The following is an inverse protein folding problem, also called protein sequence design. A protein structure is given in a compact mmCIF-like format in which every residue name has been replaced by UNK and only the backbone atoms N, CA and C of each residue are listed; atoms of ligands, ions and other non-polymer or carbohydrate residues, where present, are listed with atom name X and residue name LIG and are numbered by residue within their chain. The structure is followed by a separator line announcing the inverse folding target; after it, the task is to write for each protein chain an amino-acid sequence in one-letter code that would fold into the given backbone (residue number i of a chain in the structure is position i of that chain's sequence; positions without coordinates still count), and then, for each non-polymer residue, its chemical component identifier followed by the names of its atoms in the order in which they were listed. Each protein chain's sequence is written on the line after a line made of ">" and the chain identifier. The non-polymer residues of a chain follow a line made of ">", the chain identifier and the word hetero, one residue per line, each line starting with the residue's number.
data_IF_088870651706
#
_entry.id   IF_088870651706
#
_cell.length_a   1.000
_cell.length_b   1.000
_cell.length_c   1.000
_cell.angle_alpha   90.00
_cell.angle_beta   90.00
_cell.angle_gamma   90.00
#
_symmetry.space_group_name_H-M   'P 1'
#
loop_
_entity.id
_entity.type
_entity.pdbx_description
1 polymer ?
#
# COMPACT_ATOMS: atom_id res chain seq x y z
N UNK A 1 8.41 24.17 -17.91
CA UNK A 1 9.62 23.60 -16.77
C UNK A 1 9.78 22.39 -17.06
N UNK A 2 10.65 22.11 -17.32
CA UNK A 2 10.96 20.50 -17.14
C UNK A 2 10.66 19.42 -16.03
N UNK A 3 10.17 18.58 -15.95
CA UNK A 3 9.97 17.16 -14.92
C UNK A 3 10.55 16.33 -15.27
N UNK A 4 11.60 15.82 -14.35
CA UNK A 4 12.02 14.68 -14.39
C UNK A 4 11.34 14.41 -13.81
N UNK A 5 10.88 12.20 -14.42
CA UNK A 5 10.25 11.41 -13.48
C UNK A 5 11.57 10.43 -12.79
N UNK A 6 11.25 10.07 -11.49
CA UNK A 6 12.28 8.91 -11.20
C UNK A 6 12.40 7.78 -12.10
N UNK A 7 13.54 7.25 -12.37
CA UNK A 7 13.91 6.02 -13.08
C UNK A 7 12.38 4.69 -12.41
N UNK A 8 12.43 3.94 -13.79
CA UNK A 8 11.74 2.56 -12.77
C UNK A 8 12.40 1.65 -12.17
N UNK A 9 11.91 1.80 -10.72
CA UNK A 9 12.58 0.24 -9.98
C UNK A 9 11.80 -0.36 -9.83
N UNK A 10 12.57 -2.07 -9.60
CA UNK A 10 11.48 -3.00 -9.82
C UNK A 10 11.87 -3.60 -8.60
N UNK A 11 10.92 -3.80 -7.46
CA UNK A 11 10.84 -3.75 -6.06
C UNK A 11 10.74 -5.37 -5.95
N UNK A 12 11.81 -6.05 -4.92
CA UNK A 12 12.17 -7.29 -5.00
C UNK A 12 11.23 -8.42 -4.50
N UNK A 13 11.04 -9.32 -5.23
CA UNK A 13 9.86 -10.34 -5.60
C UNK A 13 8.74 -10.56 -4.57
N UNK A 14 9.53 -10.63 -2.59
CA UNK A 14 9.69 -11.04 -1.58
C UNK A 14 8.53 -9.91 -1.22
N UNK A 15 8.86 -8.55 -1.83
CA UNK A 15 8.11 -7.30 -1.42
C UNK A 15 6.64 -7.30 -1.74
N UNK A 16 6.34 -7.56 -3.20
CA UNK A 16 4.96 -7.56 -3.71
C UNK A 16 3.87 -7.82 -3.20
N UNK A 17 4.31 -8.77 -1.70
CA UNK A 17 3.13 -9.19 -1.33
C UNK A 17 2.15 -8.43 0.66
N UNK A 18 3.91 -7.18 0.36
CA UNK A 18 3.62 -6.71 1.42
C UNK A 18 3.31 -5.45 1.09
N UNK A 19 2.17 -4.41 2.49
CA UNK A 19 1.98 -3.52 2.82
C UNK A 19 2.98 -2.26 2.92
N UNK A 20 3.02 -1.27 2.49
CA UNK A 20 3.67 -0.24 2.85
C UNK A 20 2.48 0.64 3.96
N UNK A 21 3.47 0.09 5.26
CA UNK A 21 2.50 0.64 6.26
C UNK A 21 3.14 2.43 6.56
N UNK A 22 4.04 2.82 6.10
CA UNK A 22 4.19 4.17 6.07
C UNK A 22 3.14 5.03 4.58
N UNK A 23 2.37 4.31 3.99
CA UNK A 23 1.62 4.81 3.20
C UNK A 23 0.82 5.84 3.30
N UNK A 24 0.64 7.13 3.24
CA UNK A 24 -0.16 8.03 3.76
C UNK A 24 -1.47 8.04 3.03
N UNK A 25 -1.98 7.26 1.98
CA UNK A 25 -3.14 6.65 1.60
C UNK A 25 -4.00 5.92 2.80
N UNK A 26 -3.22 5.24 3.69
CA UNK A 26 -3.91 4.49 4.75
C UNK A 26 -3.49 5.42 5.97
N UNK A 27 -3.43 6.33 5.60
CA UNK A 27 -3.28 7.04 7.09
C UNK A 27 -2.19 7.28 7.79
N UNK A 28 -1.20 6.85 7.17
CA UNK A 28 0.59 7.18 7.70
C UNK A 28 0.53 8.78 7.75
N UNK A 29 1.20 9.03 8.94
CA UNK A 29 1.49 10.55 9.27
C UNK A 29 2.66 10.95 10.03
N UNK A 30 3.10 11.89 9.18
CA UNK A 30 4.31 12.57 10.10
C UNK A 30 3.59 13.19 11.49
N UNK A 31 4.63 12.62 13.03
CA UNK A 31 3.87 13.65 14.25
C UNK A 31 4.66 14.73 15.05
N UNK A 32 6.05 14.40 14.22
CA UNK A 32 7.19 15.72 14.67
C UNK A 32 8.49 15.34 13.83
N UNK A 33 9.12 16.22 13.71
CA UNK A 33 10.65 16.13 12.96
C UNK A 33 11.06 16.89 13.56
N UNK A 34 12.25 17.15 13.77
CA UNK A 34 13.47 17.67 14.37
C UNK A 34 13.85 19.27 13.40
N UNK A 35 13.53 19.00 11.82
CA UNK A 35 13.47 20.09 11.17
C UNK A 35 12.96 19.66 9.50
N UNK A 36 12.23 20.30 8.56
CA UNK A 36 11.96 20.03 7.56
C UNK A 36 11.89 21.60 6.74
N UNK A 37 12.83 22.43 6.86
CA UNK A 37 12.63 23.71 6.35
C UNK A 37 12.84 23.53 5.05
N UNK A 38 13.79 22.66 4.14
CA UNK A 38 13.99 23.01 2.79
C UNK A 38 12.70 22.00 2.18
N UNK A 39 12.23 21.13 2.70
CA UNK A 39 11.29 20.36 2.24
C UNK A 39 10.02 19.54 3.25
N UNK A 40 8.98 19.64 3.54
CA UNK A 40 8.25 19.27 4.42
C UNK A 40 8.08 17.68 4.17
N UNK A 41 8.40 16.69 5.96
CA UNK A 41 8.52 16.02 6.26
C UNK A 41 7.98 14.29 5.72
N UNK A 42 6.18 15.38 5.63
CA UNK A 42 5.41 14.41 5.48
C UNK A 42 5.21 13.97 3.59
N UNK A 43 6.42 14.79 2.58
CA UNK A 43 6.33 14.50 1.14
C UNK A 43 7.03 12.82 1.05
N UNK A 44 7.88 12.31 2.39
CA UNK A 44 8.36 10.93 1.96
C UNK A 44 7.41 10.26 1.96
N UNK A 45 6.12 10.32 2.50
CA UNK A 45 5.21 9.30 2.82
C UNK A 45 4.67 9.13 1.62
N UNK A 46 4.52 9.74 0.65
CA UNK A 46 4.09 10.18 -0.54
C UNK A 46 3.79 8.63 -1.69
N UNK A 47 2.70 8.52 -1.63
CA UNK A 47 2.62 6.65 -2.61
C UNK A 47 3.31 7.22 -4.00
N UNK A 48 3.46 7.88 -4.97
CA UNK A 48 3.65 8.51 -5.58
C UNK A 48 5.15 8.35 -5.73
N UNK A 49 6.07 7.83 -7.01
CA UNK A 49 7.55 8.40 -7.42
C UNK A 49 7.97 9.68 -7.18
N UNK A 50 9.05 9.93 -6.85
CA UNK A 50 9.52 10.88 -6.55
C UNK A 50 9.82 12.12 -7.85
N UNK A 51 9.19 13.60 -7.75
CA UNK A 51 9.69 13.98 -9.20
C UNK A 51 10.50 15.13 -9.12
N UNK A 52 11.17 15.46 -9.88
CA UNK A 52 12.45 16.91 -10.13
C UNK A 52 11.67 17.68 -10.75
N UNK A 53 11.79 18.74 -10.60
CA UNK A 53 10.67 19.76 -11.55
C UNK A 53 12.74 21.12 -11.61
N UNK A 54 12.87 21.12 -13.05
CA UNK A 54 14.23 21.78 -12.91
C UNK A 54 14.14 23.29 -12.89
N UNK A 55 13.66 23.70 -12.59
CA UNK A 55 13.14 25.37 -12.65
C UNK A 55 12.55 25.82 -10.87
N UNK A 56 11.69 25.02 -10.20
CA UNK A 56 10.99 24.85 -9.25
C UNK A 56 12.01 25.37 -8.03
N UNK A 57 11.46 26.36 -7.50
CA UNK A 57 12.02 27.12 -6.27
C UNK A 57 10.77 27.58 -5.36
N UNK A 58 10.98 27.39 -4.47
CA UNK A 58 9.73 28.38 -3.21
C UNK A 58 10.99 29.20 -2.02
N UNK A 59 9.99 29.46 -1.25
CA UNK A 59 10.66 30.75 -0.42
C UNK A 59 12.03 30.32 0.38
N UNK A 60 11.67 28.75 0.75
CA UNK A 60 13.12 28.27 1.31
C UNK A 60 14.33 27.42 0.58
N UNK A 61 14.24 26.75 -1.14
CA UNK A 61 15.19 27.04 -2.07
C UNK A 61 14.62 26.56 -3.31
N UNK A 62 15.72 25.44 -2.93
CA UNK A 62 15.07 24.33 -4.31
C UNK A 62 14.17 23.34 -3.90
N UNK A 63 12.71 23.66 -4.71
CA UNK A 63 11.60 22.65 -4.69
C UNK A 63 12.22 21.24 -4.71
N UNK A 64 12.15 20.36 -3.31
CA UNK A 64 12.39 18.83 -3.53
C UNK A 64 10.92 18.36 -3.15
N UNK A 65 10.53 16.85 -3.73
CA UNK A 65 10.18 16.37 -3.36
C UNK A 65 10.35 14.98 -2.64
N UNK A 66 10.55 15.45 -1.61
CA UNK A 66 11.07 14.75 -0.26
C UNK A 66 10.72 15.24 1.15
N UNK A 67 11.43 14.49 1.88
CA UNK A 67 11.76 15.35 3.26
C UNK A 67 13.66 15.82 3.00
N UNK A 68 13.32 16.97 3.40
CA UNK A 68 14.93 17.85 3.50
C UNK A 68 15.39 18.92 4.43
N UNK A 69 16.53 19.01 5.41
CA UNK A 69 16.62 19.25 6.58
C UNK A 69 17.77 20.43 6.24
N UNK A 70 17.54 21.64 7.27
CA UNK A 70 18.69 22.39 7.16
C UNK A 70 20.23 21.58 7.45
N UNK A 71 21.08 22.51 6.34
CA UNK A 71 22.24 21.61 6.99
C UNK A 71 23.04 22.31 8.31
N UNK A 72 23.11 20.73 8.78
CA UNK A 72 23.76 20.91 10.44
C UNK A 72 24.83 21.11 10.45
N UNK A 73 25.47 22.30 11.40
CA UNK A 73 26.68 23.02 11.90
C UNK A 73 26.98 22.67 13.27
N UNK A 74 26.36 21.79 14.71
CA UNK A 74 26.42 21.26 15.32
C UNK A 74 26.57 19.97 15.01
N UNK A 75 27.13 19.02 16.48
CA UNK A 75 26.84 17.38 16.58
C UNK A 75 25.56 17.29 16.22
N UNK A 76 25.59 15.74 15.73
CA UNK A 76 23.88 15.31 16.49
C UNK A 76 23.54 14.95 14.87
N UNK A 77 22.14 14.84 14.93
CA UNK A 77 21.44 14.06 13.45
C UNK A 77 19.67 14.48 13.36
N UNK A 78 19.40 14.65 12.26
CA UNK A 78 18.07 15.16 12.39
C UNK A 78 17.15 13.74 12.56
N UNK A 79 15.86 13.75 12.73
CA UNK A 79 15.40 12.82 13.17
C UNK A 79 13.24 13.12 12.73
N UNK A 80 13.15 12.25 12.58
CA UNK A 80 11.23 11.83 12.02
C UNK A 80 10.89 10.99 12.60
N UNK A 81 9.29 11.27 13.31
CA UNK A 81 8.14 10.34 14.23
C UNK A 81 7.62 10.46 13.24
N UNK A 82 7.03 9.23 13.01
CA UNK A 82 6.26 8.54 12.01
C UNK A 82 5.25 7.77 12.45
N UNK A 83 3.74 8.03 12.47
CA UNK A 83 2.68 6.83 12.67
C UNK A 83 2.13 6.69 11.81
N UNK A 84 2.55 4.96 11.77
CA UNK A 84 2.35 3.80 10.28
C UNK A 84 0.69 4.30 10.19
N UNK A 85 -0.29 4.25 8.96
CA UNK A 85 -1.13 4.57 8.83
C UNK A 85 -1.73 3.04 9.19
N UNK A 86 -1.26 2.23 9.59
CA UNK A 86 -1.80 0.86 10.37
C UNK A 86 -0.97 -0.11 11.05
N UNK A 87 -1.11 -0.62 12.32
CA UNK A 87 -0.10 -1.44 12.83
C UNK A 87 0.08 -2.53 12.42
N UNK A 88 1.57 -3.31 12.62
CA UNK A 88 2.13 -4.07 11.59
C UNK A 88 3.55 -4.77 12.15
N UNK A 89 3.77 -6.10 11.56
CA UNK A 89 5.18 -6.62 11.52
C UNK A 89 5.83 -6.26 10.41
N UNK A 90 6.99 -5.47 10.26
CA UNK A 90 8.10 -4.96 9.67
C UNK A 90 8.82 -5.69 9.26
N UNK A 91 8.82 -5.98 7.98
CA UNK A 91 9.45 -7.03 7.20
C UNK A 91 10.74 -6.39 5.98
N UNK A 92 10.36 -5.21 5.60
CA UNK A 92 11.28 -4.33 5.16
C UNK A 92 11.56 -2.94 4.90
N UNK A 93 12.31 -2.10 5.33
CA UNK A 93 12.17 -0.62 4.76
C UNK A 93 13.15 -0.25 3.47
N UNK A 94 12.45 0.86 2.69
CA UNK A 94 13.39 1.52 1.55
C UNK A 94 13.36 2.92 2.42
N UNK A 95 14.36 3.06 2.26
CA UNK A 95 14.80 4.68 1.92
C UNK A 95 15.81 5.28 0.73
N UNK A 96 14.68 6.05 0.07
CA UNK A 96 14.65 6.58 -1.54
C UNK A 96 15.60 7.81 -1.08
N UNK A 97 16.45 7.53 -1.69
CA UNK A 97 16.96 9.06 -1.74
C UNK A 97 17.19 9.88 -2.93
N UNK A 98 16.36 9.24 -4.09
CA UNK A 98 15.91 9.94 -5.89
C UNK A 98 16.14 11.17 -5.90
N UNK A 99 16.75 11.78 -6.62
CA UNK A 99 16.63 13.14 -7.06
C UNK A 99 17.87 13.41 -5.77
N UNK A 100 18.62 13.28 -4.78
CA UNK A 100 19.01 13.84 -3.76
C UNK A 100 20.65 13.60 -4.28
N UNK A 101 21.37 14.11 -4.97
CA UNK A 101 22.33 13.75 -5.82
C UNK A 101 23.59 13.85 -4.71
N UNK A 102 23.64 14.99 -3.92
CA UNK A 102 24.54 15.56 -3.36
C UNK A 102 24.16 16.22 -1.66
N UNK A 103 22.74 15.97 -1.44
CA UNK A 103 22.50 16.30 -0.19
C UNK A 103 21.19 15.43 0.09
N UNK A 104 21.62 13.84 0.14
CA UNK A 104 21.22 13.24 0.47
C UNK A 104 22.13 12.83 2.17
N UNK A 105 21.27 12.42 2.57
CA UNK A 105 22.07 11.80 4.31
C UNK A 105 23.46 10.67 4.04
N UNK A 106 24.26 10.92 4.84
CA UNK A 106 25.73 9.97 4.64
C UNK A 106 25.25 8.99 5.26
N UNK A 107 24.55 8.47 6.08
CA UNK A 107 24.05 7.60 6.89
C UNK A 107 22.37 7.63 7.54
N UNK A 108 21.67 6.61 7.88
CA UNK A 108 20.22 6.50 8.78
C UNK A 108 20.28 5.55 9.47
N UNK A 109 19.44 5.35 10.61
CA UNK A 109 19.09 4.28 11.23
C UNK A 109 17.62 4.62 11.36
N UNK A 110 16.91 3.51 11.79
CA UNK A 110 15.47 3.41 12.00
C UNK A 110 15.25 2.55 13.49
N UNK A 111 14.22 3.26 14.18
CA UNK A 111 13.82 2.14 15.25
C UNK A 111 12.03 2.38 15.12
N UNK A 112 11.46 1.67 16.05
CA UNK A 112 10.24 1.49 16.14
C UNK A 112 9.16 1.05 17.35
N UNK A 113 7.85 1.42 17.63
CA UNK A 113 7.78 1.22 19.31
C UNK A 113 6.16 0.81 18.84
N UNK A 114 5.57 -0.03 20.07
CA UNK A 114 4.20 0.03 19.52
C UNK A 114 3.31 0.55 20.87
N UNK A 115 2.48 2.04 20.55
CA UNK A 115 1.82 2.91 21.00
C UNK A 115 0.52 2.84 20.45
N UNK A 116 -0.56 1.91 21.16
CA UNK A 116 -1.65 1.98 20.18
C UNK A 116 -2.63 2.47 20.34
N UNK A 117 -2.49 3.59 21.64
CA UNK A 117 -3.40 5.06 22.20
C UNK A 117 -2.36 6.21 21.46
N UNK A 118 -1.49 5.79 20.46
CA UNK A 118 -0.60 7.28 20.07
C UNK A 118 0.09 8.52 21.29
N UNK A 119 -0.11 7.51 22.79
CA UNK A 119 0.80 7.86 23.91
C UNK A 119 2.09 7.62 23.76
N UNK A 120 3.25 8.02 22.96
CA UNK A 120 4.76 7.72 22.75
C UNK A 120 5.66 7.81 24.58
N UNK A 121 4.72 8.98 25.07
CA UNK A 121 5.50 9.22 26.95
C UNK A 121 5.90 7.62 27.66
N UNK A 122 7.20 7.56 27.10
CA UNK A 122 7.35 6.11 28.10
C UNK A 122 7.31 5.27 26.85
N UNK A 123 7.05 5.40 25.29
CA UNK A 123 7.69 4.27 24.86
C UNK A 123 8.97 3.53 24.64
N UNK A 124 8.31 2.68 24.18
CA UNK A 124 10.02 1.85 24.02
C UNK A 124 9.96 1.07 22.99
N UNK A 125 11.02 2.07 22.28
CA UNK A 125 11.62 1.95 20.99
C UNK A 125 13.18 0.85 21.16
N UNK A 126 12.76 0.17 19.88
CA UNK A 126 13.37 -0.72 19.23
C UNK A 126 14.42 -0.30 18.14
N UNK A 127 15.64 -0.65 18.25
CA UNK A 127 16.70 -0.54 16.84
C UNK A 127 15.67 -1.35 15.69
N UNK A 128 15.53 -0.54 14.86
CA UNK A 128 14.78 -1.80 12.96
C UNK A 128 16.14 -1.76 12.24
N UNK A 129 16.70 -0.91 12.44
CA UNK A 129 17.83 -0.37 11.59
C UNK A 129 18.71 0.17 12.36
N UNK A 130 20.59 -0.49 11.80
CA UNK A 130 21.01 0.25 12.61
C UNK A 130 22.17 1.59 11.91
N UNK A 131 22.76 2.30 12.36
CA UNK A 131 23.40 3.40 11.44
C UNK A 131 24.14 2.83 10.38
N UNK A 132 23.19 2.75 8.99
CA UNK A 132 23.64 2.30 7.66
C UNK A 132 24.26 3.26 6.48
N UNK A 133 25.32 2.86 5.59
CA UNK A 133 25.60 4.06 4.76
C UNK A 133 24.56 4.30 3.63
N UNK A 134 23.92 5.40 3.15
CA UNK A 134 23.26 5.50 2.16
C UNK A 134 24.12 6.31 1.02
N UNK A 135 23.62 5.99 -0.49
CA UNK A 135 23.61 6.68 -1.43
C UNK A 135 23.11 7.47 -1.89
N UNK A 136 24.26 8.27 -3.61
CA UNK A 136 22.98 8.89 -3.87
C UNK A 136 22.02 8.41 -4.67
N UNK A 137 20.62 9.51 -4.48
CA UNK A 137 19.86 9.51 -5.48
C UNK A 137 19.59 7.56 -6.39
N UNK A 138 18.86 7.00 -5.13
CA UNK A 138 18.51 5.46 -5.11
C UNK A 138 18.03 4.97 -3.81
N UNK A 139 17.07 3.77 -4.66
CA UNK A 139 16.64 3.54 -3.35
C UNK A 139 17.66 2.36 -2.65
N UNK A 140 17.40 2.04 -1.31
CA UNK A 140 17.72 1.39 -0.07
C UNK A 140 17.05 0.28 0.12
N UNK A 141 17.30 -0.64 -0.15
CA UNK A 141 16.00 -2.05 0.76
C UNK A 141 16.95 -2.71 2.03
N UNK A 142 16.41 -2.23 2.95
CA UNK A 142 16.73 -2.96 4.07
C UNK A 142 15.23 -4.33 4.39
N UNK A 143 16.31 -5.53 4.86
CA UNK A 143 15.51 -6.90 4.91
C UNK A 143 15.31 -6.78 6.63
N UNK A 144 14.40 -6.85 7.55
CA UNK A 144 14.31 -6.63 8.81
C UNK A 144 13.62 -7.98 9.14
N UNK A 145 14.19 -8.79 10.14
CA UNK A 145 13.67 -9.89 11.12
C UNK A 145 13.39 -9.37 12.33
N UNK A 146 12.09 -9.33 12.22
CA UNK A 146 11.43 -8.63 13.78
C UNK A 146 9.83 -9.01 13.76
N UNK A 147 9.90 -9.82 14.71
CA UNK A 147 8.31 -10.34 14.74
C UNK A 147 7.27 -9.65 15.69
N UNK A 148 7.91 -8.46 16.16
CA UNK A 148 7.03 -7.59 17.46
C UNK A 148 6.09 -6.50 16.26
N UNK A 149 4.83 -6.17 16.36
CA UNK A 149 4.02 -5.35 16.23
C UNK A 149 4.36 -3.88 16.48
N UNK A 150 4.36 -3.35 15.70
CA UNK A 150 4.64 -1.85 15.43
C UNK A 150 3.76 -0.91 14.80
N UNK A 151 3.49 0.45 15.65
CA UNK A 151 2.68 1.52 15.29
C UNK A 151 3.53 2.58 14.93
N UNK A 152 4.66 2.87 15.47
CA UNK A 152 5.23 4.03 15.24
C UNK A 152 6.98 3.68 14.75
N UNK A 153 7.00 4.71 13.96
CA UNK A 153 8.92 4.70 13.69
C UNK A 153 9.13 6.02 13.91
N UNK A 154 10.83 5.63 13.78
CA UNK A 154 11.37 6.95 13.79
C UNK A 154 12.67 6.58 13.13
N UNK A 155 12.75 7.72 11.91
CA UNK A 155 13.94 7.66 11.02
C UNK A 155 14.59 8.43 11.52
N UNK A 156 15.89 8.33 11.70
CA UNK A 156 17.37 9.02 11.64
C UNK A 156 18.24 8.93 10.82
N UNK A 157 18.33 10.39 10.28
CA UNK A 157 19.47 11.02 9.01
C UNK A 157 20.37 11.39 9.32
N UNK A 158 21.83 11.08 8.76
CA UNK A 158 23.24 11.54 9.88
C UNK A 158 23.77 12.23 8.60
N UNK A 159 24.31 13.77 9.34
CA UNK A 159 24.14 14.07 10.16
C UNK A 159 22.82 15.28 9.55
N UNK A 160 22.54 15.44 8.53
CA UNK A 160 21.42 15.60 7.78
C UNK A 160 21.28 15.55 6.65
N UNK A 161 20.22 16.18 5.75
CA UNK A 161 20.02 15.84 4.25
C UNK A 161 18.45 15.88 3.80
N UNK A 162 18.48 15.14 2.66
CA UNK A 162 17.11 14.83 2.29
C UNK A 162 16.66 13.30 1.98
N UNK A 163 15.52 12.91 2.15
CA UNK A 163 15.14 11.72 1.85
C UNK A 163 13.94 11.67 0.89
N UNK A 164 14.02 11.15 -0.33
CA UNK A 164 12.70 11.05 -1.34
C UNK A 164 11.37 10.19 -0.88
N UNK A 165 11.16 9.07 -0.59
CA UNK A 165 10.54 8.43 0.32
C UNK A 165 11.06 7.35 1.19
N UNK A 166 10.01 7.76 2.12
CA UNK A 166 10.30 6.64 2.48
C UNK A 166 8.93 4.94 3.22
N UNK A 167 9.39 3.98 2.78
CA UNK A 167 8.53 2.63 2.55
C UNK A 167 8.78 1.64 3.78
N UNK A 168 8.17 1.52 4.23
CA UNK A 168 8.29 0.00 5.50
C UNK A 168 6.93 -0.88 5.24
N UNK A 169 7.61 -2.00 4.41
CA UNK A 169 7.16 -3.39 3.88
C UNK A 169 6.67 -4.34 4.91
N UNK A 170 5.59 -4.60 5.00
CA UNK A 170 4.82 -5.39 6.60
C UNK A 170 3.95 -6.19 5.87
N UNK A 171 3.89 -6.86 7.19
CA UNK A 171 2.16 -7.55 7.21
C UNK A 171 1.37 -6.61 8.32
N UNK A 172 0.20 -6.07 7.97
CA UNK A 172 -1.08 -5.42 8.65
C UNK A 172 -1.23 -6.43 9.97
N UNK A 173 -1.25 -5.50 10.95
CA UNK A 173 -2.15 -6.13 12.08
C UNK A 173 -3.03 -5.71 12.59
N UNK A 174 -4.23 -6.58 11.96
CA UNK A 174 -5.42 -5.64 12.37
C UNK A 174 -6.23 -5.93 14.17
N UNK A 175 -6.35 -4.65 14.69
CA UNK A 175 -6.65 -4.91 15.96
C UNK A 175 -8.14 -5.07 16.31
N UNK A 176 -8.85 -5.14 15.12
CA UNK A 176 -10.15 -5.36 15.22
C UNK A 176 -10.80 -6.12 16.05
N UNK A 177 -11.31 -6.49 17.67
CA UNK A 177 -11.86 -7.30 18.55
C UNK A 177 -13.15 -7.46 18.55
N UNK A 178 -14.08 -6.47 17.68
CA UNK A 178 -15.55 -6.39 17.86
C UNK A 178 -15.99 -7.24 16.58
N UNK A 179 -16.68 -9.09 16.36
CA UNK A 179 -16.78 -9.46 15.53
C UNK A 179 -18.23 -9.25 14.97
N UNK A 180 -18.80 -8.44 15.80
CA UNK A 180 -20.11 -7.79 15.72
C UNK A 180 -20.29 -6.60 14.13
N UNK A 181 -18.80 -5.85 14.43
CA UNK A 181 -18.64 -5.05 13.62
C UNK A 181 -18.16 -4.78 11.87
N UNK A 182 -18.57 -4.42 11.19
CA UNK A 182 -18.92 -4.57 9.77
C UNK A 182 -17.64 -3.84 9.40
N UNK A 183 -16.74 -4.24 8.60
CA UNK A 183 -15.71 -3.59 8.17
C UNK A 183 -15.46 -4.09 6.57
N UNK A 184 -14.97 -3.52 5.85
CA UNK A 184 -14.43 -4.06 4.34
C UNK A 184 -12.84 -4.85 4.69
N UNK A 185 -13.33 -6.46 4.52
CA UNK A 185 -12.92 -7.26 4.84
C UNK A 185 -11.43 -7.46 3.89
N UNK A 186 -11.83 -6.53 2.98
CA UNK A 186 -10.40 -7.00 1.75
C UNK A 186 -9.83 -5.61 1.90
N UNK A 187 -9.77 -4.39 2.46
CA UNK A 187 -9.66 -3.06 2.74
C UNK A 187 -7.83 -3.62 2.70
N UNK A 188 -7.19 -2.56 2.12
CA UNK A 188 -5.58 -2.93 2.82
C UNK A 188 -5.18 -2.27 3.85
N UNK A 189 -6.10 -1.71 4.72
CA UNK A 189 -5.54 -0.97 6.21
C UNK A 189 -6.10 -2.23 6.52
N UNK A 190 -7.45 -3.00 5.94
CA UNK A 190 -7.79 -4.03 7.13
C UNK A 190 -6.74 -5.42 6.49
N UNK A 191 -5.39 -5.40 6.07
CA UNK A 191 -4.83 -6.29 5.85
C UNK A 191 -4.58 -7.10 4.52
N UNK A 192 -6.02 -6.67 3.60
CA UNK A 192 -6.13 -7.23 2.21
C UNK A 192 -4.95 -7.25 1.22
N UNK A 193 -4.32 -8.48 1.05
CA UNK A 193 -3.56 -7.84 -0.03
C UNK A 193 -3.82 -8.79 -1.36
N UNK A 194 -2.69 -8.64 -2.26
CA UNK A 194 -2.79 -9.47 -3.60
C UNK A 194 -1.97 -10.37 -3.33
N UNK A 195 -2.22 -12.05 -4.08
CA UNK A 195 -1.36 -13.43 -4.21
C UNK A 195 -0.82 -13.14 -5.87
N UNK A 196 -1.97 -13.21 -6.72
CA UNK A 196 -1.53 -13.15 -8.06
C UNK A 196 -2.68 -12.20 -8.97
N UNK A 197 -2.25 -11.60 -10.28
CA UNK A 197 -3.00 -12.01 -11.23
C UNK A 197 -2.76 -11.91 -12.87
N UNK A 198 -3.51 -11.54 -13.74
CA UNK A 198 -3.40 -12.28 -14.87
C UNK A 198 -2.58 -11.12 -15.66
N UNK A 199 -2.60 -9.51 -15.31
CA UNK A 199 -1.99 -9.07 -16.39
C UNK A 199 -2.07 -7.30 -15.43
N UNK A 200 -1.23 -6.49 -15.65
CA UNK A 200 -1.35 -5.34 -15.12
C UNK A 200 -0.71 -4.57 -16.06
N UNK A 201 -1.29 -3.96 -17.05
CA UNK A 201 -0.72 -3.53 -18.19
C UNK A 201 -0.91 -1.78 -17.88
N UNK A 202 -1.99 -1.38 -16.69
CA UNK A 202 -1.59 0.07 -16.36
C UNK A 202 -2.17 -0.01 -15.08
N UNK A 203 -1.53 0.62 -14.31
CA UNK A 203 -1.70 0.61 -12.91
C UNK A 203 -1.66 -0.74 -11.87
N UNK A 204 -1.78 -1.34 -10.74
CA UNK A 204 -1.32 -2.60 -10.83
C UNK A 204 -2.58 -3.10 -9.55
N UNK A 205 -3.05 -4.17 -9.64
CA UNK A 205 -4.31 -4.77 -8.99
C UNK A 205 -4.59 -4.14 -7.37
N UNK A 206 -2.92 -4.31 -6.76
CA UNK A 206 -3.10 -3.66 -5.32
C UNK A 206 -3.75 -2.20 -5.05
N UNK A 207 -3.98 -1.65 -6.45
CA UNK A 207 -4.87 -0.26 -6.39
C UNK A 207 -6.16 -0.70 -6.19
N UNK A 208 -6.81 -1.93 -6.18
CA UNK A 208 -8.34 -2.21 -5.98
C UNK A 208 -8.61 -1.70 -4.49
N UNK A 209 -7.76 -2.33 -3.30
CA UNK A 209 -7.98 -2.46 -2.43
C UNK A 209 -7.38 -1.12 -1.42
N UNK A 210 -6.96 -0.36 -1.94
CA UNK A 210 -6.39 1.28 -1.68
C UNK A 210 -8.06 1.77 -1.40
N UNK A 211 -7.89 3.01 0.30
CA UNK A 211 -8.88 3.35 -0.02
C UNK A 211 -9.18 4.87 -0.95
N UNK A 212 -10.57 5.42 -0.63
CA UNK A 212 -11.27 6.01 -1.44
C UNK A 212 -12.06 5.61 -2.51
N UNK A 213 -12.29 5.94 -4.12
CA UNK A 213 -12.71 5.88 -5.14
C UNK A 213 -11.47 5.46 -6.64
N UNK A 214 -10.12 5.86 -6.01
CA UNK A 214 -9.12 6.19 -7.17
C UNK A 214 -9.23 8.10 -7.90
N UNK A 215 -8.28 8.57 -7.84
CA UNK A 215 -7.81 10.06 -8.26
C UNK A 215 -8.49 9.96 -9.98
N UNK A 216 -7.90 8.88 -10.65
CA UNK A 216 -7.87 9.08 -11.64
C UNK A 216 -7.33 7.45 -12.26
N UNK A 217 -7.84 6.90 -13.72
CA UNK A 217 -7.55 5.51 -13.98
C UNK A 217 -6.30 5.17 -13.52
N UNK A 218 -5.09 5.78 -13.49
CA UNK A 218 -3.92 5.13 -13.21
C UNK A 218 -3.46 4.59 -11.73
N UNK A 219 -4.45 5.33 -11.05
CA UNK A 219 -5.04 4.79 -9.17
C UNK A 219 -6.05 4.05 -9.45
N UNK A 220 -6.21 2.68 -10.76
CA UNK A 220 -7.04 1.47 -10.68
C UNK A 220 -6.24 0.67 -10.69
N UNK A 221 -7.18 -0.87 -11.62
CA UNK A 221 -6.34 -2.13 -12.02
C UNK A 221 -7.07 -1.69 -13.23
N UNK A 222 -5.88 -1.74 -14.68
CA UNK A 222 -6.22 -1.61 -15.94
C UNK A 222 -5.07 -2.94 -16.77
N UNK A 223 -6.32 -3.72 -17.42
CA UNK A 223 -5.22 -4.97 -18.46
C UNK A 223 -5.54 -4.39 -19.76
N UNK A 224 -4.86 -5.30 -20.83
CA UNK A 224 -4.15 -5.14 -21.75
C UNK A 224 -5.79 -5.82 -22.22
N UNK A 225 -5.79 -5.00 -23.81
CA UNK A 225 -7.63 -5.37 -24.52
C UNK A 225 -7.30 -7.16 -25.30
N UNK A 226 -8.32 -7.96 -24.50
CA UNK A 226 -7.97 -9.00 -25.11
C UNK A 226 -9.06 -9.62 -25.94
N UNK A 227 -8.75 -10.39 -26.82
CA UNK A 227 -8.84 -10.90 -28.38
C UNK A 227 -8.98 -12.27 -28.51
N UNK A 228 -8.23 -12.93 -27.64
CA UNK A 228 -8.56 -14.40 -27.00
C UNK A 228 -9.98 -15.04 -25.90
N UNK A 229 -10.30 -15.90 -26.65
CA UNK A 229 -11.43 -16.54 -25.20
C UNK A 229 -10.52 -16.28 -24.00
N UNK A 230 -11.22 -16.15 -22.64
CA UNK A 230 -11.25 -16.44 -21.41
C UNK A 230 -11.90 -14.79 -21.28
N UNK A 231 -10.78 -14.37 -19.76
CA UNK A 231 -10.62 -13.21 -19.02
C UNK A 231 -9.57 -12.88 -18.12
N UNK A 232 -9.59 -11.39 -17.54
CA UNK A 232 -8.48 -11.16 -16.79
C UNK A 232 -9.16 -11.60 -15.53
N UNK A 233 -8.33 -11.81 -14.64
CA UNK A 233 -8.45 -11.81 -12.92
C UNK A 233 -6.87 -11.85 -12.31
N UNK A 234 -7.85 -11.06 -10.57
CA UNK A 234 -6.71 -10.89 -8.99
C UNK A 234 -7.36 -11.80 -8.40
N UNK A 235 -6.70 -12.40 -7.79
CA UNK A 235 -6.40 -13.43 -6.50
C UNK A 235 -5.74 -12.37 -5.66
N UNK A 236 -7.01 -12.31 -4.38
CA UNK A 236 -6.91 -11.35 -3.07
C UNK A 236 -7.05 -12.33 -1.72
N UNK A 237 -5.87 -12.33 -1.18
CA UNK A 237 -6.73 -12.92 0.67
C UNK A 237 -6.84 -11.12 1.36
N UNK A 238 -8.23 -12.02 1.90
CA UNK A 238 -8.75 -10.49 2.99
C UNK A 238 -8.02 -10.64 4.03
N UNK A 239 -7.60 -9.39 4.93
CA UNK A 239 -6.77 -9.46 6.09
C UNK A 239 -7.44 -10.81 7.13
N UNK A 240 -8.57 -10.65 7.32
CA UNK A 240 -9.31 -11.50 8.13
C UNK A 240 -10.70 -12.54 7.50
N UNK A 241 -10.59 -13.87 7.65
CA UNK A 241 -11.67 -14.16 7.33
C UNK A 241 -12.76 -13.80 7.92
N UNK A 242 -13.74 -13.73 6.96
CA UNK A 242 -15.42 -13.65 7.33
C UNK A 242 -16.13 -13.58 6.66
N UNK A 243 -17.62 -13.45 6.87
CA UNK A 243 -19.03 -13.51 6.42
C UNK A 243 -19.18 -12.29 5.75
N UNK A 244 -19.24 -12.34 4.32
CA UNK A 244 -19.20 -11.17 3.33
C UNK A 244 -21.01 -10.98 3.03
N UNK A 245 -21.21 -9.93 3.65
CA UNK A 245 -22.90 -8.87 3.35
C UNK A 245 -23.18 -8.03 2.79
N UNK A 246 -22.46 -7.25 1.74
CA UNK A 246 -22.03 -6.01 0.41
C UNK A 246 -20.80 -6.13 -0.21
N UNK A 247 -21.31 -6.32 -1.13
CA UNK A 247 -20.18 -6.54 -2.50
C UNK A 247 -19.96 -5.16 -3.09
N UNK A 248 -18.30 -3.87 -3.23
CA UNK A 248 -19.04 -3.31 -3.73
C UNK A 248 -17.94 -3.00 -5.27
N UNK A 249 -18.23 -2.79 -6.25
CA UNK A 249 -17.31 -2.70 -7.27
C UNK A 249 -17.47 -1.77 -7.96
N UNK A 250 -16.27 -1.00 -8.20
CA UNK A 250 -16.37 0.62 -8.26
C UNK A 250 -15.59 0.47 -9.78
N UNK A 251 -16.00 1.56 -11.01
CA UNK A 251 -15.43 1.40 -11.99
C UNK A 251 -15.12 2.87 -12.31
N UNK A 252 -14.71 4.31 -11.11
CA UNK A 252 -14.74 5.06 -11.21
C UNK A 252 -13.26 5.67 -12.44
N UNK A 253 -13.54 6.22 -12.77
CA UNK A 253 -12.77 7.03 -14.45
C UNK A 253 -12.63 6.08 -15.53
N UNK A 254 -13.01 4.46 -15.61
CA UNK A 254 -13.27 3.84 -16.44
C UNK A 254 -14.53 4.11 -17.78
N UNK A 255 -14.30 5.03 -18.43
CA UNK A 255 -14.97 5.48 -19.27
C UNK A 255 -15.65 4.84 -20.36
N UNK A 256 -14.48 4.17 -20.98
CA UNK A 256 -14.61 3.45 -22.32
C UNK A 256 -14.22 2.27 -22.47
N UNK A 257 -13.20 2.10 -21.27
CA UNK A 257 -12.48 0.12 -20.89
C UNK A 257 -12.96 -0.19 -19.48
N UNK A 258 -13.83 0.00 -19.01
CA UNK A 258 -14.38 -0.43 -18.16
C UNK A 258 -14.76 -2.13 -18.33
N UNK A 259 -14.96 -3.05 -17.69
CA UNK A 259 -14.99 -4.16 -18.23
C UNK A 259 -16.66 -4.54 -18.55
N UNK A 260 -17.12 -5.50 -19.25
CA UNK A 260 -18.18 -5.62 -19.76
C UNK A 260 -19.28 -6.04 -18.40
N UNK A 261 -18.32 -7.14 -17.91
CA UNK A 261 -19.20 -7.74 -16.72
C UNK A 261 -18.16 -7.95 -15.77
N UNK A 262 -18.18 -8.08 -14.90
CA UNK A 262 -17.36 -8.71 -13.61
C UNK A 262 -18.34 -10.29 -12.40
N UNK A 263 -17.33 -10.92 -12.42
CA UNK A 263 -17.54 -11.85 -11.43
C UNK A 263 -16.59 -12.00 -10.32
N UNK A 264 -16.97 -13.05 -8.90
CA UNK A 264 -15.88 -12.71 -7.91
C UNK A 264 -16.42 -14.13 -7.83
N UNK A 265 -15.17 -14.96 -7.02
CA UNK A 265 -15.35 -16.76 -6.79
C UNK A 265 -14.41 -16.33 -5.04
N UNK A 266 -15.13 -17.24 -4.50
CA UNK A 266 -14.34 -17.17 -2.98
C UNK A 266 -13.88 -18.74 -2.40
N UNK A 267 -13.15 -18.45 -1.18
CA UNK A 267 -12.89 -19.69 -0.71
C UNK A 267 -12.33 -19.11 0.56
N UNK A 268 -12.79 -20.16 1.63
CA UNK A 268 -11.85 -20.36 3.26
C UNK A 268 -11.27 -21.50 3.06
N UNK A 269 -9.94 -21.29 3.34
CA UNK A 269 -8.99 -22.16 3.61
C UNK A 269 -8.24 -21.35 5.07
N UNK A 270 -7.93 -22.46 5.84
CA UNK A 270 -7.01 -21.81 6.99
C UNK A 270 -6.06 -22.10 6.75
N UNK A 271 -4.94 -23.08 5.89
CA UNK A 271 -3.83 -23.22 6.09
C UNK A 271 -2.98 -22.86 4.64
N UNK A 272 -3.58 -22.28 3.79
CA UNK A 272 -3.04 -21.86 2.20
C UNK A 272 -1.55 -21.68 2.20
N UNK A 273 -0.78 -22.29 0.93
CA UNK A 273 0.68 -21.56 0.88
C UNK A 273 -0.06 -21.18 -0.50
N UNK A 274 0.27 -19.82 -0.65
CA UNK A 274 -0.04 -18.65 -2.03
C UNK A 274 0.48 -19.64 -3.28
N UNK A 275 1.18 -20.29 -3.24
CA UNK A 275 1.71 -20.92 -4.68
C UNK A 275 0.62 -22.00 -5.42
N UNK A 276 -0.04 -22.49 -4.43
CA UNK A 276 -1.67 -23.75 -5.00
C UNK A 276 -2.80 -23.07 -4.94
N UNK A 277 -2.84 -21.59 -4.88
CA UNK A 277 -4.21 -20.90 -5.15
C UNK A 277 -4.35 -20.15 -6.46
N UNK A 278 -3.43 -20.46 -7.21
CA UNK A 278 -3.78 -20.13 -8.97
C UNK A 278 -4.50 -21.27 -9.59
N UNK A 279 -3.97 -22.29 -9.33
CA UNK A 279 -4.67 -23.15 -10.80
C UNK A 279 -6.17 -23.65 -9.30
N UNK A 280 -5.85 -23.59 -8.33
CA UNK A 280 -7.41 -23.71 -7.57
C UNK A 280 -8.47 -23.04 -7.95
N UNK A 281 -8.31 -21.28 -7.65
CA UNK A 281 -8.90 -20.39 -7.88
C UNK A 281 -9.78 -20.82 -9.18
N UNK A 282 -9.65 -21.34 -10.17
CA UNK A 282 -10.64 -21.36 -11.06
C UNK A 282 -11.73 -22.43 -10.81
N UNK A 283 -11.38 -22.75 -9.62
CA UNK A 283 -12.65 -24.25 -9.51
C UNK A 283 -13.48 -23.67 -7.87
N UNK A 284 -12.96 -22.35 -7.44
CA UNK A 284 -13.86 -22.03 -6.23
C UNK A 284 -15.01 -21.67 -6.84
N UNK A 285 -16.16 -21.79 -5.91
CA UNK A 285 -17.75 -21.35 -5.88
C UNK A 285 -18.11 -19.71 -6.18
N UNK A 286 -19.02 -19.21 -6.85
CA UNK A 286 -19.10 -18.33 -6.97
C UNK A 286 -19.70 -17.24 -6.00
N UNK A 287 -18.93 -16.40 -5.23
CA UNK A 287 -19.63 -15.39 -4.20
C UNK A 287 -20.50 -14.45 -5.23
N UNK A 288 -19.88 -13.91 -6.17
CA UNK A 288 -21.14 -13.14 -7.07
C UNK A 288 -21.01 -13.84 -8.64
N UNK A 289 -22.14 -14.15 -9.41
CA UNK A 289 -21.97 -14.44 -10.68
C UNK A 289 -21.92 -13.22 -11.50
N UNK A 290 -21.46 -13.57 -12.57
CA UNK A 290 -21.38 -12.27 -13.48
C UNK A 290 -22.05 -10.75 -13.84
N UNK A 291 -22.16 -9.61 -13.34
CA UNK A 291 -23.06 -8.81 -13.10
C UNK A 291 -22.27 -7.86 -14.69
N UNK A 292 -23.38 -7.26 -14.78
CA UNK A 292 -22.87 -5.67 -15.99
C UNK A 292 -22.34 -4.78 -15.16
N UNK A 293 -21.33 -4.41 -15.59
CA UNK A 293 -20.94 -2.98 -15.81
C UNK A 293 -21.16 -1.71 -16.20
N UNK A 294 -21.01 -0.55 -15.74
CA UNK A 294 -21.25 0.53 -16.28
C UNK A 294 -20.28 1.41 -15.73
N UNK A 295 -20.35 2.69 -16.87
CA UNK A 295 -18.80 3.70 -16.54
C UNK A 295 -18.78 4.51 -15.63
N UNK A 296 -17.91 4.50 -14.73
CA UNK A 296 -17.47 5.88 -13.97
C UNK A 296 -18.43 5.31 -12.92
N UNK A 297 -18.99 4.16 -12.14
CA UNK A 297 -19.97 3.85 -11.76
C UNK A 297 -19.62 2.82 -10.27
N UNK A 298 -20.30 2.91 -9.16
CA UNK A 298 -20.37 2.47 -7.78
C UNK A 298 -21.34 1.13 -8.13
N UNK A 299 -21.31 -0.25 -8.07
CA UNK A 299 -22.23 -1.17 -8.29
C UNK A 299 -22.02 -2.22 -6.97
N UNK A 300 -23.19 -1.92 -6.49
CA UNK A 300 -23.30 -2.48 -5.18
C UNK A 300 -24.47 -3.67 -4.95
N UNK A 301 -23.93 -4.99 -4.45
CA UNK A 301 -24.67 -6.20 -4.58
C UNK A 301 -24.62 -6.63 -2.90
N UNK A 302 -26.06 -7.31 -2.76
CA UNK A 302 -26.39 -7.31 -1.42
C UNK A 302 -27.20 -8.81 -1.50
N UNK A 303 -28.12 -9.13 -2.16
CA UNK A 303 -29.17 -9.67 -2.44
C UNK A 303 -28.44 -11.12 -3.61
N UNK A 304 -27.61 -10.63 -4.86
CA UNK A 304 -27.25 -11.28 -5.51
C UNK A 304 -25.69 -12.05 -4.92
N UNK A 305 -25.49 -11.84 -3.77
CA UNK A 305 -24.27 -12.78 -3.25
C UNK A 305 -24.93 -13.94 -2.52
N UNK A 306 -24.38 -14.43 -3.76
CA UNK A 306 -24.02 -16.33 -3.49
C UNK A 306 -23.50 -16.88 -1.62
N UNK A 307 -24.42 -18.04 -1.53
CA UNK A 307 -23.93 -18.42 0.12
C UNK A 307 -22.66 -19.19 0.19
N UNK A 308 -22.35 -18.03 1.02
CA UNK A 308 -20.81 -18.39 1.77
C UNK A 308 -20.91 -18.66 3.13
N UNK A 309 -20.30 -19.53 4.61
CA UNK A 309 -19.98 -19.04 5.78
C UNK A 309 -19.15 -18.36 5.96
N UNK A 310 -17.84 -18.05 5.30
CA UNK A 310 -17.04 -17.30 5.70
C UNK A 310 -16.08 -17.52 4.34
N UNK A 311 -15.22 -16.63 4.32
CA UNK A 311 -14.49 -16.56 2.38
C UNK A 311 -12.72 -15.70 3.58
N UNK A 312 -11.71 -16.41 3.24
CA UNK A 312 -10.50 -16.14 2.87
C UNK A 312 -9.89 -15.14 1.64
N UNK A 313 -10.27 -15.59 0.87
CA UNK A 313 -9.64 -15.37 -0.44
C UNK A 313 -10.86 -15.30 -1.44
N UNK A 314 -10.14 -14.12 -2.50
CA UNK A 314 -11.65 -14.03 -3.76
C UNK A 314 -10.84 -14.16 -4.71
N UNK A 315 -11.25 -14.66 -5.71
CA UNK A 315 -11.07 -14.56 -6.80
C UNK A 315 -11.91 -12.90 -7.75
N UNK A 316 -11.54 -12.26 -8.07
CA UNK A 316 -12.20 -11.12 -9.44
C UNK A 316 -12.13 -11.36 -10.61
N UNK A 317 -12.87 -11.27 -11.44
CA UNK A 317 -13.05 -11.46 -12.61
C UNK A 317 -13.02 -10.46 -14.04
N UNK A 318 -12.19 -10.03 -14.62
CA UNK A 318 -12.94 -8.74 -15.52
C UNK A 318 -13.38 -9.84 -17.03
N UNK A 319 -14.41 -9.49 -17.43
CA UNK A 319 -14.59 -9.87 -18.38
C UNK A 319 -15.54 -9.39 -19.88
N UNK A 320 -14.35 -9.22 -20.67
CA UNK A 320 -12.84 -10.08 -21.11
C UNK A 320 -11.75 -9.62 -20.74
N UNK A 321 -11.62 -8.44 -20.37
CA UNK A 321 -10.67 -7.24 -20.00
C UNK A 321 -11.55 -5.55 -19.56
N UNK A 322 -10.41 -4.95 -18.84
CA UNK A 322 -11.04 -3.67 -18.39
C UNK A 322 -10.28 -3.08 -17.27
N UNK A 323 -10.42 -2.19 -16.91
CA UNK A 323 -10.19 -1.47 -15.90
C UNK A 323 -11.19 -1.25 -14.46
N UNK A 324 -10.88 -1.70 -13.54
CA UNK A 324 -11.57 -1.29 -12.32
C UNK A 324 -10.71 -0.28 -11.40
N UNK A 325 -11.60 0.59 -10.70
CA UNK A 325 -10.80 1.43 -9.53
C UNK A 325 -11.15 0.95 -8.12
N UNK A 326 -11.89 0.37 -7.51
CA UNK A 326 -11.86 -0.54 -6.17
C UNK A 326 -13.06 -1.31 -6.04
N UNK A 327 -12.56 -2.36 -5.38
CA UNK A 327 -13.52 -3.40 -4.81
C UNK A 327 -13.57 -3.75 -3.06
N UNK A 328 -14.65 -3.56 -2.64
CA UNK A 328 -14.83 -3.80 -1.57
C UNK A 328 -15.89 -4.81 -0.89
N UNK A 329 -15.40 -5.80 0.01
CA UNK A 329 -16.12 -7.00 0.31
C UNK A 329 -16.35 -6.93 2.00
N UNK A 330 -17.77 -5.50 2.34
CA UNK A 330 -17.93 -5.06 3.41
C UNK A 330 -18.69 -6.24 4.48
N UNK A 331 -18.30 -6.72 5.48
CA UNK A 331 -18.69 -7.97 6.29
C UNK A 331 -18.58 -7.95 7.42
N UNK A 332 -18.23 -9.55 8.12
CA UNK A 332 -18.07 -9.43 9.84
C UNK A 332 -16.72 -10.46 9.72
N UNK A 333 -15.64 -10.28 10.59
CA UNK A 333 -15.00 -11.39 11.17
C UNK A 333 -15.12 -12.67 11.54
N UNK A 334 -14.81 -13.86 11.10
CA UNK A 334 -15.88 -14.99 11.26
C UNK A 334 -14.69 -15.34 12.91
N UNK A 335 -15.85 -15.78 13.50
CA UNK A 335 -15.39 -16.13 14.99
C UNK A 335 -14.32 -17.20 14.91
N UNK A 336 -13.37 -17.27 15.57
CA UNK A 336 -12.07 -18.58 15.33
C UNK A 336 -12.50 -19.77 15.78
#
# INVERSE_FOLDING_TARGET
>A
MATLHAPAFELPEILNTKTNLADARIGAQVIECSDDFFAEAKRMLQFEAPIFVEDKFDDYGKWMDGWETRRKRHAGYDWCIVKLGVSGKISALDIDTTFFTGNYPASASLEACYAPNDDLTGAKWQSILENTELGPSQHHIFMVNNDAIFTHIRLNIFPDGGVARLRVYGDVHIQVTDHEQTLDLLALENGGRVIAYSDAHFGHPRNLINPGRGVNMGDGWETKRRRAPGYDWCILALGKSGKIEKIEIDTAHFKGNFPAEVSIQAVYLENATDAQLIPQSMFWSYLLEAQPMQMDHIHEYMNEILQHEKASHIRINMIPDGGISRVRLWGKIAKS
#
